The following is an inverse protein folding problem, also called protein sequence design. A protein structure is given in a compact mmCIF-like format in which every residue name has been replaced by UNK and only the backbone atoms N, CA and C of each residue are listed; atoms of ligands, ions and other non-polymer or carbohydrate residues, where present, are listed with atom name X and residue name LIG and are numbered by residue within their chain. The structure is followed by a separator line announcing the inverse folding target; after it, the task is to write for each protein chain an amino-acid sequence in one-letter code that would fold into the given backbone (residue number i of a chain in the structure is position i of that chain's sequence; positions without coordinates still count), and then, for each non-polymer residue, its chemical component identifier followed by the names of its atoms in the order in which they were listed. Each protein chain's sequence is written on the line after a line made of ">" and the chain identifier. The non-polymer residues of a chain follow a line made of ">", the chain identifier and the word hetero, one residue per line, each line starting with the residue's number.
data_IF_565493516762
#
_entry.id   IF_565493516762
#
_cell.length_a   1.000
_cell.length_b   1.000
_cell.length_c   1.000
_cell.angle_alpha   90.00
_cell.angle_beta   90.00
_cell.angle_gamma   90.00
#
_symmetry.space_group_name_H-M   'P 1'
#
loop_
_entity.id
_entity.type
_entity.pdbx_description
1 polymer ?
#
# COMPACT_ATOMS: atom_id res chain seq x y z
N UNK A 1 -13.54 17.87 -0.56
CA UNK A 1 -12.22 18.16 1.14
C UNK A 1 -10.86 17.44 1.07
N UNK A 2 -11.22 15.94 1.14
CA UNK A 2 -10.15 14.82 0.98
C UNK A 2 -9.20 15.45 0.33
N UNK A 3 -9.20 15.89 -0.85
CA UNK A 3 -8.48 15.66 -2.09
C UNK A 3 -7.66 16.71 -2.17
N UNK A 4 -8.15 18.06 -1.47
CA UNK A 4 -7.23 19.22 -0.99
C UNK A 4 -6.90 18.59 0.24
N UNK A 5 -7.15 18.14 0.86
CA UNK A 5 -6.08 17.74 2.42
C UNK A 5 -5.26 17.06 1.92
N UNK A 6 -5.57 16.11 0.98
CA UNK A 6 -4.17 15.05 0.21
C UNK A 6 -3.04 15.89 0.09
N UNK A 7 -3.87 17.18 -1.38
CA UNK A 7 -2.93 17.77 -2.29
C UNK A 7 -1.84 18.37 -1.10
N UNK A 8 -3.07 19.18 -0.66
CA UNK A 8 -1.80 20.15 0.90
C UNK A 8 -1.00 19.18 1.30
N UNK A 9 -1.15 18.09 1.99
CA UNK A 9 -0.03 16.96 2.65
C UNK A 9 0.83 16.56 1.69
N UNK A 10 0.59 16.30 0.19
CA UNK A 10 1.56 15.38 -0.56
C UNK A 10 2.60 16.63 -0.84
N UNK A 11 2.15 18.06 -0.88
CA UNK A 11 2.62 18.77 -1.39
C UNK A 11 3.88 19.58 -0.10
N UNK A 12 3.12 19.06 1.65
CA UNK A 12 4.18 18.95 2.91
C UNK A 12 5.05 18.02 2.52
N UNK A 13 5.20 17.02 1.98
CA UNK A 13 5.46 15.72 2.57
C UNK A 13 6.24 15.68 1.26
N UNK A 14 6.15 15.69 -0.14
CA UNK A 14 7.57 16.05 -1.73
C UNK A 14 8.28 16.22 -0.80
N UNK A 15 9.39 15.37 -1.03
CA UNK A 15 11.16 15.32 -0.69
C UNK A 15 11.87 16.44 -0.58
N UNK A 16 11.31 17.90 -1.70
CA UNK A 16 11.66 18.92 -1.46
C UNK A 16 11.43 19.78 -0.31
N UNK A 17 12.35 20.60 -0.01
CA UNK A 17 12.70 21.30 1.79
C UNK A 17 11.72 22.20 1.57
N UNK A 18 10.16 22.50 1.18
CA UNK A 18 9.29 23.27 0.83
C UNK A 18 8.59 23.78 1.91
N UNK A 19 8.71 22.58 2.92
CA UNK A 19 7.82 23.41 4.73
C UNK A 19 9.76 23.10 5.68
N UNK A 20 9.93 23.92 5.61
CA UNK A 20 11.02 24.30 7.11
C UNK A 20 9.82 23.98 8.38
N UNK A 21 10.92 23.06 8.90
CA UNK A 21 10.16 22.50 10.77
C UNK A 21 8.79 21.57 10.17
N UNK A 22 8.44 20.93 9.29
CA UNK A 22 7.95 19.35 9.25
C UNK A 22 8.03 19.01 10.35
N UNK A 23 9.44 18.39 10.37
CA UNK A 23 9.76 17.52 11.58
C UNK A 23 9.20 18.14 13.04
N UNK A 24 9.87 19.44 13.38
CA UNK A 24 8.73 20.01 14.50
C UNK A 24 7.26 20.12 14.45
N UNK A 25 6.71 19.94 13.82
CA UNK A 25 5.05 19.84 13.56
C UNK A 25 4.92 18.21 14.24
N UNK A 26 5.64 17.29 13.41
CA UNK A 26 4.82 16.29 13.49
C UNK A 26 5.47 15.44 14.97
N UNK A 27 6.65 16.10 15.58
CA UNK A 27 7.07 15.51 16.72
C UNK A 27 6.46 16.49 18.05
N UNK A 28 6.02 17.81 17.15
CA UNK A 28 4.69 18.23 19.10
C UNK A 28 4.04 18.17 19.21
N UNK A 29 3.08 17.41 17.72
CA UNK A 29 1.71 16.58 17.65
C UNK A 29 1.74 15.09 18.07
N UNK A 30 2.75 14.74 18.80
CA UNK A 30 3.44 13.37 19.09
C UNK A 30 2.75 12.16 17.87
N UNK A 31 3.29 12.85 16.65
CA UNK A 31 2.91 11.73 15.47
C UNK A 31 1.31 11.90 14.93
N UNK A 32 0.24 11.99 15.99
CA UNK A 32 -0.90 12.16 15.89
C UNK A 32 -1.77 12.41 14.95
N UNK A 33 -1.32 13.48 14.05
CA UNK A 33 -1.31 14.03 12.90
C UNK A 33 -0.78 12.93 11.75
N UNK A 34 -0.18 12.02 11.64
CA UNK A 34 0.67 11.28 10.57
C UNK A 34 -0.76 9.78 11.06
N UNK A 35 -0.74 9.76 12.06
CA UNK A 35 -1.27 8.63 12.46
C UNK A 35 -3.00 8.45 12.17
N UNK A 36 -3.37 9.39 12.13
CA UNK A 36 -4.49 10.20 11.58
C UNK A 36 -4.78 9.88 9.99
N UNK A 37 -3.54 10.27 9.12
CA UNK A 37 -3.63 10.29 8.13
C UNK A 37 -3.62 8.81 7.17
N UNK A 38 -2.39 8.15 8.18
CA UNK A 38 -1.96 6.66 7.40
C UNK A 38 -3.42 6.02 7.65
N UNK A 39 -4.43 6.44 8.77
CA UNK A 39 -5.59 5.76 9.09
C UNK A 39 -6.90 6.08 7.88
N UNK A 40 -6.41 7.42 7.75
CA UNK A 40 -7.19 7.68 6.67
C UNK A 40 -7.06 7.08 5.21
N UNK A 41 -6.00 7.33 5.09
CA UNK A 41 -4.97 6.56 3.69
C UNK A 41 -5.69 4.95 3.62
N UNK A 42 -5.93 4.72 4.76
CA UNK A 42 -6.37 2.76 5.02
C UNK A 42 -7.61 2.72 4.92
N UNK A 43 -8.44 3.74 5.07
CA UNK A 43 -9.84 3.84 5.33
C UNK A 43 -10.44 3.15 4.01
N UNK A 44 -11.16 2.54 3.71
CA UNK A 44 -12.08 2.22 2.57
C UNK A 44 -12.88 2.99 2.66
N UNK A 45 -13.69 3.78 1.32
CA UNK A 45 -15.18 4.59 1.68
C UNK A 45 -15.94 3.95 2.03
N UNK A 46 -17.00 4.97 2.61
CA UNK A 46 -18.04 4.85 2.70
C UNK A 46 -19.09 4.46 2.11
N UNK A 47 -19.30 3.47 2.11
CA UNK A 47 -20.56 2.76 1.01
C UNK A 47 -21.91 2.49 1.56
N UNK A 48 -22.66 2.73 0.88
CA UNK A 48 -24.11 2.90 1.31
C UNK A 48 -24.43 0.98 1.24
N UNK A 49 -25.44 0.36 2.57
CA UNK A 49 -25.53 -0.84 2.99
C UNK A 49 -25.97 -1.61 1.71
N UNK A 50 -26.71 -0.86 1.02
CA UNK A 50 -26.94 -1.88 -0.36
C UNK A 50 -26.12 -2.25 -1.58
N UNK A 51 -24.88 -1.58 -1.24
CA UNK A 51 -23.90 -2.12 -2.11
C UNK A 51 -22.74 -2.61 -1.63
N UNK A 52 -22.35 -2.40 0.24
CA UNK A 52 -21.72 -3.03 0.59
C UNK A 52 -21.17 -4.69 0.22
N UNK A 53 -22.04 -5.41 -0.16
CA UNK A 53 -21.90 -7.12 -0.34
C UNK A 53 -21.31 -7.10 -1.59
N UNK A 54 -22.21 -5.96 -2.76
CA UNK A 54 -21.72 -6.49 -4.29
C UNK A 54 -20.14 -5.71 -4.47
N UNK A 55 -19.56 -4.77 -3.48
CA UNK A 55 -18.20 -4.17 -3.43
C UNK A 55 -17.37 -5.57 -2.79
N UNK A 56 -17.79 -5.84 -2.02
CA UNK A 56 -16.77 -6.64 -1.01
C UNK A 56 -16.70 -7.72 -2.27
N UNK A 57 -17.71 -8.80 -3.05
CA UNK A 57 -17.55 -9.74 -3.40
C UNK A 57 -16.30 -9.69 -4.57
N UNK A 58 -16.82 -8.09 -5.53
CA UNK A 58 -16.12 -7.90 -6.74
C UNK A 58 -14.47 -7.24 -6.11
N UNK A 59 -14.73 -6.67 -5.32
CA UNK A 59 -13.58 -6.01 -5.24
C UNK A 59 -11.77 -6.90 -4.26
N UNK A 60 -12.55 -7.36 -3.34
CA UNK A 60 -11.58 -8.12 -2.72
C UNK A 60 -11.37 -9.77 -2.72
N UNK A 61 -11.71 -10.25 -3.63
CA UNK A 61 -11.93 -11.18 -4.66
C UNK A 61 -10.73 -10.89 -5.64
N UNK A 62 -9.49 -11.66 -5.47
CA UNK A 62 -8.40 -11.37 -7.00
C UNK A 62 -9.36 -11.97 -8.18
N UNK A 63 -9.94 -12.95 -8.08
CA UNK A 63 -10.36 -14.18 -9.59
C UNK A 63 -11.60 -13.44 -10.25
N UNK A 64 -12.61 -12.77 -8.82
CA UNK A 64 -13.83 -11.96 -9.57
C UNK A 64 -13.08 -10.45 -9.84
N UNK A 65 -12.42 -9.92 -9.46
CA UNK A 65 -11.78 -8.64 -9.85
C UNK A 65 -10.99 -8.68 -11.25
N UNK A 66 -9.82 -9.92 -11.00
CA UNK A 66 -9.61 -10.00 -12.39
C UNK A 66 -10.08 -10.68 -13.98
N UNK A 67 -11.19 -10.75 -13.51
CA UNK A 67 -12.43 -11.72 -14.68
C UNK A 67 -12.96 -10.72 -15.26
N UNK A 68 -13.10 -9.39 -14.66
CA UNK A 68 -13.61 -8.00 -15.67
C UNK A 68 -15.07 -8.42 -15.71
N UNK A 69 -15.88 -9.35 -15.48
CA UNK A 69 -17.46 -9.58 -15.33
C UNK A 69 -17.77 -8.42 -14.33
N UNK A 70 -17.46 -7.84 -13.51
CA UNK A 70 -18.22 -6.55 -12.64
C UNK A 70 -18.16 -5.41 -13.82
N UNK A 71 -17.55 -5.46 -14.69
CA UNK A 71 -17.51 -4.33 -15.56
C UNK A 71 -18.76 -3.95 -15.75
N UNK A 72 -19.89 -5.13 -16.48
CA UNK A 72 -21.16 -5.27 -17.11
C UNK A 72 -22.35 -5.22 -16.26
N UNK A 73 -21.80 -4.54 -14.53
CA UNK A 73 -22.92 -4.75 -13.50
C UNK A 73 -23.50 -3.12 -13.76
N UNK A 74 -24.71 -3.07 -13.28
CA UNK A 74 -25.47 -1.66 -12.83
C UNK A 74 -24.29 -0.59 -12.22
N UNK A 75 -23.65 -0.88 -11.60
CA UNK A 75 -23.01 -1.24 -9.89
C UNK A 75 -21.46 -0.68 -10.80
N UNK A 76 -20.79 -0.82 -11.37
CA UNK A 76 -19.66 -0.94 -12.69
C UNK A 76 -18.86 0.28 -12.07
N UNK A 77 -19.63 1.58 -12.17
CA UNK A 77 -18.98 2.66 -11.64
C UNK A 77 -18.75 3.39 -10.64
N UNK A 78 -19.77 2.25 -9.57
CA UNK A 78 -19.41 2.51 -8.14
C UNK A 78 -18.13 1.35 -7.76
N UNK A 79 -18.22 0.55 -8.34
CA UNK A 79 -16.73 -0.25 -8.59
C UNK A 79 -15.75 0.58 -8.64
N UNK A 80 -15.76 1.26 -9.97
CA UNK A 80 -14.37 1.95 -10.76
C UNK A 80 -14.18 2.83 -9.46
N UNK A 81 -14.88 3.31 -8.84
CA UNK A 81 -14.38 4.87 -8.03
C UNK A 81 -13.81 4.42 -6.56
N UNK A 82 -14.40 3.11 -5.97
CA UNK A 82 -13.92 2.51 -5.41
C UNK A 82 -12.25 2.27 -5.64
N UNK A 83 -12.12 1.28 -6.60
CA UNK A 83 -10.73 0.90 -7.17
C UNK A 83 -9.84 2.60 -7.23
N UNK A 84 -10.68 3.45 -8.10
CA UNK A 84 -9.55 4.54 -7.99
C UNK A 84 -9.42 5.02 -6.45
N UNK A 85 -10.55 5.46 -5.66
CA UNK A 85 -10.15 5.92 -4.32
C UNK A 85 -8.87 4.99 -3.72
N UNK A 86 -8.72 3.57 -3.59
CA UNK A 86 -7.95 3.06 -3.24
C UNK A 86 -6.71 3.06 -3.93
N UNK A 87 -6.32 3.33 -5.34
CA UNK A 87 -5.54 3.61 -5.59
C UNK A 87 -4.69 4.86 -4.96
N UNK A 88 -5.46 5.98 -5.17
CA UNK A 88 -5.26 7.62 -4.60
C UNK A 88 -4.93 7.09 -2.95
N UNK A 89 -5.57 6.31 -2.24
CA UNK A 89 -5.46 5.92 -0.81
C UNK A 89 -3.95 5.24 -0.93
N UNK A 90 -3.33 4.35 -1.60
CA UNK A 90 -2.30 3.93 -1.38
C UNK A 90 -1.24 4.38 -2.23
N UNK A 91 -1.35 5.64 -3.13
CA UNK A 91 -0.43 6.36 -3.62
C UNK A 91 -0.05 7.24 -2.46
N UNK A 92 -1.01 8.27 -1.34
CA UNK A 92 -0.79 8.83 -0.70
C UNK A 92 -0.22 7.88 0.43
N UNK A 93 -0.32 6.80 0.52
CA UNK A 93 0.14 5.84 1.85
C UNK A 93 0.98 6.01 1.33
N UNK A 94 2.12 5.53 0.45
CA UNK A 94 3.62 5.35 0.16
C UNK A 94 3.95 6.73 0.57
N UNK A 95 3.78 7.95 -0.11
CA UNK A 95 4.60 9.38 0.39
C UNK A 95 4.51 9.17 1.80
N UNK A 96 3.09 9.17 2.45
CA UNK A 96 3.48 9.37 3.82
C UNK A 96 4.01 8.09 4.82
N UNK A 97 4.21 6.88 4.40
CA UNK A 97 5.05 5.95 4.85
C UNK A 97 6.58 6.32 4.78
N UNK A 98 7.06 6.81 3.31
CA UNK A 98 8.42 7.22 2.89
C UNK A 98 8.94 8.32 3.53
N UNK A 99 7.98 9.59 3.83
CA UNK A 99 7.99 10.72 4.75
C UNK A 99 8.37 10.17 5.79
N UNK A 100 7.52 9.10 6.80
CA UNK A 100 7.46 8.61 7.78
C UNK A 100 9.03 7.98 8.24
N UNK A 101 9.46 7.45 7.50
CA UNK A 101 10.87 6.69 7.16
C UNK A 101 12.04 7.52 6.93
N UNK A 102 12.06 8.34 6.08
CA UNK A 102 12.93 9.61 6.44
C UNK A 102 12.64 10.43 7.61
N UNK A 103 11.79 10.31 8.68
CA UNK A 103 11.11 10.68 9.62
C UNK A 103 12.03 10.16 11.14
N UNK A 104 12.18 8.87 10.67
CA UNK A 104 12.32 7.38 11.88
C UNK A 104 13.71 7.46 11.84
N UNK A 105 14.68 7.59 10.22
CA UNK A 105 15.93 7.35 9.98
C UNK A 105 16.58 8.71 10.13
N UNK A 106 16.39 9.67 9.75
CA UNK A 106 16.63 11.15 9.25
C UNK A 106 17.12 11.56 10.65
N UNK A 107 17.10 11.30 11.96
CA UNK A 107 16.88 11.72 13.16
C UNK A 107 18.23 12.17 13.61
N UNK A 108 19.29 11.08 12.59
CA UNK A 108 20.76 11.01 13.20
C UNK A 108 21.84 12.52 12.34
N UNK A 109 21.20 13.23 11.78
CA UNK A 109 22.01 14.30 10.85
C UNK A 109 22.39 15.22 11.92
N UNK A 110 22.17 15.74 12.97
CA UNK A 110 22.42 16.84 13.54
C UNK A 110 23.02 16.86 15.29
N UNK A 111 23.57 15.06 15.56
CA UNK A 111 24.47 15.01 16.15
C UNK A 111 24.46 15.31 17.87
N UNK A 112 22.85 16.02 18.39
CA UNK A 112 22.20 16.22 19.12
C UNK A 112 21.24 14.55 19.36
N UNK A 113 22.41 14.01 20.46
CA UNK A 113 21.42 12.81 21.55
C UNK A 113 20.23 13.12 22.11
N UNK A 114 18.88 13.15 20.98
CA UNK A 114 17.58 12.96 21.48
C UNK A 114 17.28 11.40 22.43
N UNK A 115 16.87 11.64 23.08
CA UNK A 115 16.39 10.49 23.90
C UNK A 115 15.58 9.64 22.81
N UNK A 116 15.74 8.42 23.45
CA UNK A 116 14.82 7.15 22.79
C UNK A 116 12.71 7.02 22.52
N UNK A 117 12.49 8.26 22.30
CA UNK A 117 11.53 8.56 22.31
C UNK A 117 10.77 8.53 20.60
N UNK A 118 12.03 7.65 20.10
CA UNK A 118 11.39 7.23 18.72
C UNK A 118 10.02 6.65 18.51
N UNK A 119 8.71 6.99 17.59
CA UNK A 119 7.77 6.00 17.72
C UNK A 119 8.33 5.78 16.34
N UNK A 120 7.93 3.88 16.64
CA UNK A 120 7.89 3.32 15.61
C UNK A 120 7.02 3.06 14.37
N UNK A 121 6.90 2.45 13.39
CA UNK A 121 6.13 2.49 12.32
C UNK A 121 4.91 1.35 12.49
N UNK A 122 5.45 0.06 13.68
CA UNK A 122 4.37 -0.83 14.18
C UNK A 122 3.66 0.38 14.70
N UNK A 123 4.25 1.13 16.13
CA UNK A 123 3.26 1.83 16.99
C UNK A 123 2.16 2.71 16.17
N UNK A 124 2.88 3.01 14.55
CA UNK A 124 1.97 3.96 13.82
C UNK A 124 0.23 3.35 13.26
N UNK A 125 0.77 1.91 12.74
CA UNK A 125 0.34 0.81 11.93
C UNK A 125 -1.00 0.41 13.03
N UNK A 126 -0.66 -0.06 14.67
CA UNK A 126 -1.45 -0.27 15.57
C UNK A 126 -2.87 -0.07 15.45
N UNK A 127 -3.07 0.87 15.24
CA UNK A 127 -4.84 1.38 15.00
C UNK A 127 -5.01 1.68 13.46
N UNK A 128 -4.18 1.03 12.78
CA UNK A 128 -4.68 1.11 11.30
C UNK A 128 -5.96 0.23 11.22
N UNK A 129 -6.63 0.24 9.98
CA UNK A 129 -7.62 -0.78 9.28
C UNK A 129 -7.27 -1.80 8.65
N UNK A 130 -5.99 -1.75 8.89
CA UNK A 130 -4.60 -2.72 7.84
C UNK A 130 -5.48 -4.12 7.12
N UNK A 131 -6.11 -4.48 7.77
CA UNK A 131 -6.91 -6.10 7.22
C UNK A 131 -7.84 -5.45 6.35
N UNK A 132 -8.65 -4.57 6.56
CA UNK A 132 -9.72 -3.99 5.46
C UNK A 132 -9.35 -3.10 3.96
N UNK A 133 -8.40 -2.81 4.60
CA UNK A 133 -7.06 -2.22 3.72
C UNK A 133 -6.77 -2.98 2.30
N UNK A 134 -5.61 -4.60 3.28
CA UNK A 134 -5.23 -5.05 2.42
C UNK A 134 -6.43 -6.13 1.65
N UNK A 135 -6.96 -6.40 1.99
CA UNK A 135 -8.47 -7.18 1.06
C UNK A 135 -8.77 -6.34 0.00
N UNK A 136 -8.88 -4.83 0.10
CA UNK A 136 -8.88 -4.49 -1.62
C UNK A 136 -7.69 -3.71 -2.11
N UNK A 137 -6.76 -4.19 -1.41
CA UNK A 137 -5.65 -3.54 -2.20
C UNK A 137 -4.60 -4.77 -2.63
N UNK A 138 -4.61 -6.02 -1.84
CA UNK A 138 -4.14 -7.23 -1.98
C UNK A 138 -4.60 -7.76 -3.81
N UNK A 139 -5.58 -7.77 -4.21
CA UNK A 139 -6.29 -8.17 -5.06
C UNK A 139 -5.79 -7.07 -6.42
N UNK A 140 -5.77 -5.64 -6.19
CA UNK A 140 -5.30 -4.91 -6.67
C UNK A 140 -4.44 -5.05 -7.48
N UNK A 141 -3.11 -5.50 -6.66
CA UNK A 141 -2.07 -5.19 -6.60
C UNK A 141 -1.65 -6.74 -7.72
N UNK A 142 -2.16 -7.69 -7.19
CA UNK A 142 -2.51 -8.74 -7.92
C UNK A 142 -3.18 -9.22 -9.20
N UNK A 143 -3.75 -8.24 -9.61
CA UNK A 143 -4.27 -7.47 -10.79
C UNK A 143 -3.34 -6.38 -11.62
N UNK A 144 -2.55 -5.63 -11.24
CA UNK A 144 -1.42 -5.08 -11.52
C UNK A 144 -0.75 -6.16 -12.35
N UNK A 145 -0.25 -7.02 -11.74
CA UNK A 145 0.79 -7.95 -11.52
C UNK A 145 0.48 -9.44 -12.74
N UNK A 146 -1.50 -9.60 -12.44
CA UNK A 146 -1.87 -10.07 -13.49
C UNK A 146 -1.53 -9.88 -15.18
N UNK A 147 -1.44 -11.04 -16.10
CA UNK A 147 -1.02 -10.79 -17.68
C UNK A 147 -2.61 -11.20 -18.40
N UNK A 148 -3.61 -10.33 -18.43
CA UNK A 148 -4.44 -10.78 -19.64
C UNK A 148 -4.14 -10.34 -20.97
N UNK A 149 -2.97 -9.38 -20.96
CA UNK A 149 -2.42 -9.29 -22.55
C UNK A 149 -1.10 -9.17 -22.84
N UNK A 150 -0.77 -9.38 -23.76
CA UNK A 150 0.78 -9.12 -24.29
C UNK A 150 0.78 -7.54 -24.46
N UNK A 151 1.28 -6.67 -23.47
CA UNK A 151 1.35 -5.78 -23.89
C UNK A 151 2.54 -5.04 -22.57
N UNK A 152 3.42 -4.04 -22.37
CA UNK A 152 3.94 -3.40 -21.47
C UNK A 152 2.91 -2.11 -20.63
N UNK A 153 2.96 -2.36 -19.59
CA UNK A 153 2.28 -1.70 -18.71
C UNK A 153 2.28 0.02 -18.96
N UNK A 154 1.16 0.70 -19.13
CA UNK A 154 1.15 1.91 -19.25
C UNK A 154 2.40 2.59 -17.78
N UNK A 155 2.73 3.68 -17.85
CA UNK A 155 3.76 4.19 -16.82
C UNK A 155 3.05 4.35 -16.01
N UNK A 156 1.78 5.26 -16.23
CA UNK A 156 0.90 5.08 -14.42
C UNK A 156 0.61 3.85 -14.08
N UNK A 157 0.25 2.88 -14.14
CA UNK A 157 0.18 1.16 -14.15
C UNK A 157 1.38 1.01 -13.30
N UNK A 158 2.56 1.12 -13.98
CA UNK A 158 3.93 1.27 -13.75
C UNK A 158 4.41 1.33 -11.77
N UNK A 159 3.78 2.85 -12.21
CA UNK A 159 4.45 3.92 -10.98
C UNK A 159 3.32 3.10 -9.88
N UNK A 160 2.14 2.74 -10.19
CA UNK A 160 0.90 2.30 -9.27
C UNK A 160 1.73 0.48 -8.85
N UNK A 161 1.99 0.08 -9.43
CA UNK A 161 2.12 -1.31 -9.02
C UNK A 161 3.56 -0.83 -8.05
N UNK A 162 4.54 -0.08 -8.34
CA UNK A 162 6.10 0.10 -7.35
C UNK A 162 5.41 0.79 -5.88
N UNK A 163 3.83 1.33 -6.08
CA UNK A 163 3.65 1.94 -4.87
C UNK A 163 2.91 0.65 -3.99
N UNK A 164 2.14 -0.06 -4.72
CA UNK A 164 1.23 -0.80 -4.03
C UNK A 164 2.62 -2.04 -3.44
N UNK A 165 3.47 -2.29 -4.68
CA UNK A 165 4.48 -3.13 -3.62
C UNK A 165 5.04 -2.60 -2.45
N UNK A 166 5.84 -1.42 -2.63
CA UNK A 166 6.41 -0.68 -1.47
C UNK A 166 5.60 -0.55 -0.17
N UNK A 167 4.18 -0.80 -0.32
CA UNK A 167 2.80 -0.41 1.45
C UNK A 167 2.96 -1.53 1.31
N UNK A 168 2.27 -2.40 0.67
CA UNK A 168 2.41 -4.05 1.34
C UNK A 168 3.22 -4.48 2.23
N UNK A 169 4.35 -4.28 1.15
CA UNK A 169 6.21 -4.85 2.10
C UNK A 169 6.15 -4.27 3.27
N UNK A 170 6.21 -3.03 3.24
CA UNK A 170 5.75 -2.26 4.92
C UNK A 170 5.03 -2.46 5.25
N UNK A 171 3.69 -2.68 5.35
CA UNK A 171 2.74 -2.73 6.20
C UNK A 171 2.84 -4.26 6.88
N UNK A 172 3.15 -5.43 5.89
CA UNK A 172 3.51 -6.82 6.59
C UNK A 172 5.06 -6.82 7.18
N UNK A 173 5.78 -6.08 6.87
CA UNK A 173 6.76 -5.90 7.82
C UNK A 173 6.84 -5.34 9.01
N UNK A 174 5.91 -4.39 9.49
CA UNK A 174 5.99 -3.54 10.59
C UNK A 174 4.37 -3.77 11.42
N UNK A 175 3.54 -4.87 10.21
CA UNK A 175 2.02 -5.13 11.24
C UNK A 175 2.17 -6.61 11.32
N UNK A 176 2.42 -7.54 12.54
CA UNK A 176 2.19 -8.83 12.62
C UNK A 176 0.91 -9.53 12.47
N UNK A 177 -0.05 -8.44 12.33
CA UNK A 177 -1.74 -8.53 11.98
C UNK A 177 -2.07 -8.80 10.61
N UNK A 178 -1.09 -7.91 9.68
CA UNK A 178 -0.81 -7.90 8.30
C UNK A 178 -0.35 -9.16 7.92
N UNK A 179 0.50 -9.79 8.02
CA UNK A 179 1.45 -10.44 7.78
C UNK A 179 0.64 -12.52 7.90
N UNK A 180 -0.48 -12.00 9.28
CA UNK A 180 -1.36 -13.12 9.48
C UNK A 180 -2.26 -12.94 8.36
N UNK A 181 -2.88 -12.12 8.05
CA UNK A 181 -4.04 -12.14 7.80
C UNK A 181 -3.44 -12.15 5.48
N UNK A 182 -2.44 -11.47 5.22
CA UNK A 182 -1.96 -11.94 4.04
C UNK A 182 -1.85 -13.65 4.12
N UNK A 183 -0.91 -13.84 4.86
CA UNK A 183 -1.10 -15.68 5.23
C UNK A 183 -2.24 -16.45 4.40
N UNK A 184 -3.19 -15.78 5.50
CA UNK A 184 -4.27 -16.66 5.53
C UNK A 184 -4.87 -16.74 4.08
N UNK A 185 -4.98 -14.97 3.58
CA UNK A 185 -6.07 -15.46 2.29
C UNK A 185 -5.34 -15.20 1.01
N UNK A 186 -4.07 -14.59 1.05
CA UNK A 186 -3.33 -14.53 -0.30
C UNK A 186 -2.18 -15.19 -0.57
N UNK A 187 -1.65 -16.30 0.12
CA UNK A 187 -0.62 -16.15 0.33
C UNK A 187 0.12 -17.29 -0.47
N UNK A 188 -0.60 -17.47 -1.48
CA UNK A 188 -0.81 -18.49 -2.94
C UNK A 188 -0.46 -17.46 -3.94
N UNK A 189 -1.45 -16.89 -4.21
CA UNK A 189 -1.57 -15.80 -5.10
C UNK A 189 -0.43 -14.73 -5.06
N UNK A 190 0.25 -14.27 -3.83
CA UNK A 190 1.12 -13.27 -3.48
C UNK A 190 2.54 -14.01 -3.81
N UNK A 191 2.46 -15.05 -3.58
CA UNK A 191 3.52 -16.39 -3.87
C UNK A 191 3.70 -16.59 -5.17
N UNK A 192 3.05 -16.86 -5.95
CA UNK A 192 2.80 -16.76 -7.82
C UNK A 192 3.01 -15.38 -8.55
N UNK A 193 2.46 -14.38 -8.10
CA UNK A 193 2.49 -13.21 -8.82
C UNK A 193 3.59 -11.96 -8.34
N UNK A 194 3.90 -12.28 -7.07
CA UNK A 194 4.83 -11.26 -6.82
C UNK A 194 6.14 -11.63 -6.92
N UNK A 195 6.38 -12.92 -7.92
CA UNK A 195 7.42 -13.11 -8.27
C UNK A 195 8.25 -12.45 -8.96
N UNK A 196 9.76 -12.67 -8.65
CA UNK A 196 10.44 -11.61 -9.77
C UNK A 196 10.51 -11.58 -11.09
N UNK A 197 10.32 -13.02 -11.93
CA UNK A 197 10.10 -12.83 -13.13
C UNK A 197 8.66 -12.50 -13.64
N UNK A 198 7.75 -12.60 -12.53
CA UNK A 198 6.02 -11.78 -13.46
C UNK A 198 6.78 -10.10 -13.09
N UNK A 199 6.57 -10.00 -11.96
CA UNK A 199 7.13 -8.43 -11.93
C UNK A 199 8.06 -8.11 -12.72
N UNK A 200 9.39 -8.45 -13.20
CA UNK A 200 10.03 -8.21 -14.60
C UNK A 200 9.28 -7.99 -15.98
N UNK A 201 8.18 -9.20 -15.67
CA UNK A 201 7.63 -9.41 -17.35
C UNK A 201 7.03 -8.06 -17.46
N UNK A 202 6.31 -7.40 -15.99
CA UNK A 202 4.96 -6.64 -16.32
C UNK A 202 5.79 -5.34 -16.43
N UNK A 203 6.97 -4.55 -15.84
CA UNK A 203 7.03 -3.86 -15.69
C UNK A 203 8.34 -3.54 -16.96
N UNK A 204 9.15 -4.69 -17.15
CA UNK A 204 9.80 -4.19 -18.49
C UNK A 204 11.29 -3.94 -17.94
N UNK A 205 12.57 -4.92 -18.67
CA UNK A 205 13.39 -4.80 -17.83
C UNK A 205 14.15 -3.34 -18.19
N UNK A 206 13.67 -2.24 -19.38
CA UNK A 206 14.17 -0.93 -19.46
C UNK A 206 13.58 0.29 -18.26
N UNK A 207 12.11 -0.24 -17.39
CA UNK A 207 11.93 0.84 -17.18
C UNK A 207 12.45 1.17 -15.45
N UNK A 208 13.15 2.24 -14.91
CA UNK A 208 13.83 2.29 -14.05
C UNK A 208 13.13 2.48 -12.73
N UNK A 209 11.75 2.37 -12.25
CA UNK A 209 11.99 1.38 -11.50
C UNK A 209 11.56 -0.07 -11.20
N UNK A 210 12.20 -0.69 -11.54
CA UNK A 210 11.83 -2.10 -11.56
C UNK A 210 13.03 -2.82 -10.82
N UNK A 211 13.43 -2.40 -10.86
CA UNK A 211 14.90 -2.92 -9.52
C UNK A 211 14.04 -2.51 -8.36
N UNK A 212 13.64 -1.73 -7.96
CA UNK A 212 13.19 -1.42 -6.74
C UNK A 212 11.76 -2.11 -6.44
N UNK A 213 11.36 -1.81 -7.79
CA UNK A 213 9.85 -3.00 -7.01
C UNK A 213 10.41 -4.29 -6.95
N UNK A 214 10.78 -4.80 -8.03
CA UNK A 214 11.60 -6.29 -7.52
C UNK A 214 11.83 -6.50 -5.96
N UNK A 215 13.07 -5.11 -5.21
CA UNK A 215 13.04 -5.27 -3.92
C UNK A 215 11.83 -5.70 -3.36
N UNK A 216 11.19 -5.30 -3.67
CA UNK A 216 9.89 -4.75 -2.54
C UNK A 216 8.72 -6.49 -2.91
N UNK A 217 8.66 -6.92 -3.85
CA UNK A 217 8.01 -8.41 -4.52
C UNK A 217 8.91 -8.96 -3.43
N UNK A 218 10.28 -8.93 -3.45
CA UNK A 218 10.91 -9.92 -2.89
C UNK A 218 10.62 -10.38 -1.44
N UNK A 219 10.43 -9.16 -0.43
CA UNK A 219 9.98 -8.63 0.39
C UNK A 219 8.66 -9.67 0.91
N UNK A 220 8.22 -8.91 -0.11
CA UNK A 220 6.55 -9.78 0.16
C UNK A 220 6.28 -11.66 -0.23
N UNK A 221 7.09 -11.76 -1.01
CA UNK A 221 7.09 -13.38 -1.41
C UNK A 221 7.67 -13.94 -0.24
N UNK A 222 9.28 -13.67 0.40
CA UNK A 222 9.89 -14.16 1.38
C UNK A 222 9.08 -14.57 2.74
N UNK A 223 8.63 -12.75 2.90
CA UNK A 223 7.98 -12.88 4.18
C UNK A 223 6.31 -13.95 4.18
N UNK A 224 5.96 -14.31 2.99
CA UNK A 224 4.67 -15.06 3.23
C UNK A 224 5.45 -16.77 3.10
N UNK A 225 6.75 -16.98 2.33
CA UNK A 225 7.10 -18.02 2.30
C UNK A 225 7.76 -18.72 3.78
N UNK A 226 8.51 -17.64 4.87
CA UNK A 226 8.84 -17.78 6.09
C UNK A 226 7.68 -18.57 7.28
N UNK A 227 6.41 -18.12 7.06
CA UNK A 227 5.41 -18.47 7.95
C UNK A 227 4.60 -19.77 7.84
N UNK A 228 4.97 -20.24 6.44
CA UNK A 228 4.69 -21.48 5.70
C UNK A 228 4.60 -22.66 6.43
N UNK A 229 6.46 -22.27 6.70
CA UNK A 229 7.47 -23.68 7.60
C UNK A 229 7.12 -23.83 9.21
N UNK A 230 6.57 -22.71 9.95
CA UNK A 230 6.46 -22.22 11.38
C UNK A 230 4.79 -23.06 11.58
N UNK A 231 4.00 -23.00 10.54
CA UNK A 231 2.66 -23.49 10.92
C UNK A 231 2.45 -25.07 10.22
N UNK A 232 3.43 -25.68 9.56
CA UNK A 232 3.57 -27.16 9.55
C UNK A 232 4.79 -27.91 10.89
N UNK A 233 4.89 -26.99 11.98
CA UNK A 233 5.78 -27.44 13.10
C UNK A 233 4.96 -27.20 14.61
#
# INVERSE_FOLDING_TARGET
>A
MAALTLETITTLLQGTQRCPFKMKVIRSNNYNCLRRLIKRSMSIPELASTYKLTCNHWLTDFRELASRAWENLPESELLKLVLEVNHAGTSTLYELLNSATELIWGGDIHGETHDNDGISLSAILQHAPVEGWLAYSVPQLLCLLHSDGEGLVESCDAALTHQYCYVIAMVLNHSPRALKYCTTNFAEELRYYAHESIVKSRLGEACPITPHTLKHAKTIANMIRIKDKNLLR
#
